data_IF_157105351271
#
_entry.id   IF_157105351271
#
_cell.length_a   1.000
_cell.length_b   1.000
_cell.length_c   1.000
_cell.angle_alpha   90.00
_cell.angle_beta   90.00
_cell.angle_gamma   90.00
#
_symmetry.space_group_name_H-M   'P 1'
#
loop_
_entity.id
_entity.type
_entity.pdbx_description
1 polymer ?
#
# COMPACT_ATOMS: atom_id res chain seq x y z
N UNK A 1 -18.80 8.64 -9.59
CA UNK A 1 -17.49 9.42 -9.24
C UNK A 1 -16.69 10.30 -10.17
N UNK A 2 -16.67 11.52 -10.52
CA UNK A 2 -15.61 12.10 -11.08
C UNK A 2 -14.29 12.06 -10.36
N UNK A 3 -13.35 11.04 -10.78
CA UNK A 3 -12.23 10.83 -10.53
C UNK A 3 -10.59 12.00 -10.61
N UNK A 4 -11.16 12.88 -11.89
CA UNK A 4 -10.47 13.69 -12.02
C UNK A 4 -10.80 15.20 -11.28
N UNK A 5 -12.21 15.34 -11.30
CA UNK A 5 -12.83 16.72 -10.71
C UNK A 5 -12.46 15.96 -8.58
N UNK A 6 -12.39 15.63 -8.74
CA UNK A 6 -12.65 15.13 -7.05
C UNK A 6 -10.86 15.33 -6.99
N UNK A 7 -9.56 15.09 -7.66
CA UNK A 7 -8.35 14.68 -7.80
C UNK A 7 -7.88 16.58 -7.65
N UNK A 8 -8.66 17.03 -9.15
CA UNK A 8 -8.09 18.52 -8.76
C UNK A 8 -8.77 19.88 -7.32
N UNK A 9 -9.71 19.05 -6.38
CA UNK A 9 -10.15 19.69 -5.66
C UNK A 9 -9.00 19.43 -4.29
N UNK A 10 -8.54 18.43 -4.05
CA UNK A 10 -8.13 17.71 -2.97
C UNK A 10 -6.36 17.74 -3.26
N UNK A 11 -5.84 17.81 -4.65
CA UNK A 11 -4.79 18.07 -4.91
C UNK A 11 -4.16 19.36 -4.39
N UNK A 12 -2.62 19.38 -3.35
CA UNK A 12 -1.71 21.02 -3.07
C UNK A 12 -3.35 21.34 -1.83
N UNK A 13 -4.48 20.77 -1.45
CA UNK A 13 -5.11 21.53 -0.55
C UNK A 13 -4.76 20.19 0.49
N UNK A 14 -4.00 20.09 1.84
CA UNK A 14 -3.99 19.01 2.89
C UNK A 14 -5.29 18.70 3.89
N UNK A 15 -5.87 20.01 3.94
CA UNK A 15 -6.92 20.15 5.39
C UNK A 15 -8.56 19.43 4.12
N UNK A 16 -8.45 19.44 2.96
CA UNK A 16 -9.29 18.82 1.58
C UNK A 16 -9.06 17.43 1.55
N UNK A 17 -8.03 16.80 1.69
CA UNK A 17 -7.29 15.48 1.49
C UNK A 17 -7.69 15.21 3.00
N UNK A 18 -7.35 15.68 4.10
CA UNK A 18 -7.69 14.89 5.40
C UNK A 18 -9.58 14.36 5.58
N UNK A 19 -9.85 15.71 5.31
CA UNK A 19 -11.62 15.84 5.00
C UNK A 19 -12.20 14.52 4.40
N UNK A 20 -11.38 13.95 3.25
CA UNK A 20 -11.81 13.42 2.36
C UNK A 20 -11.52 11.90 2.94
N UNK A 21 -10.34 11.50 3.46
CA UNK A 21 -9.62 10.65 3.85
C UNK A 21 -10.54 10.25 5.04
N UNK A 22 -10.76 10.94 5.82
CA UNK A 22 -11.88 11.08 6.97
C UNK A 22 -12.85 9.81 6.84
N UNK A 23 -13.62 10.26 5.71
CA UNK A 23 -14.81 9.98 5.03
C UNK A 23 -14.81 8.11 4.60
N UNK A 24 -13.74 8.15 3.29
CA UNK A 24 -13.29 6.75 2.80
C UNK A 24 -12.46 6.09 3.58
N UNK A 25 -11.53 6.47 4.41
CA UNK A 25 -11.00 5.48 4.90
C UNK A 25 -11.51 4.32 5.96
N UNK A 26 -12.52 4.91 6.36
CA UNK A 26 -13.50 4.22 7.53
C UNK A 26 -14.48 2.98 6.66
N UNK A 27 -14.66 3.81 5.63
CA UNK A 27 -16.18 3.14 4.90
C UNK A 27 -15.30 1.89 3.74
N UNK A 28 -14.12 2.12 3.72
CA UNK A 28 -13.17 1.33 2.77
C UNK A 28 -12.90 0.14 3.88
N UNK A 29 -12.38 0.29 5.51
CA UNK A 29 -12.38 -0.81 6.38
C UNK A 29 -13.28 -1.25 6.41
N UNK A 30 -14.34 -0.80 6.63
CA UNK A 30 -15.96 -1.43 6.85
C UNK A 30 -16.47 -2.51 5.74
N UNK A 31 -16.17 -1.72 4.38
CA UNK A 31 -16.36 -2.80 3.41
C UNK A 31 -15.63 -4.29 3.34
N UNK A 32 -14.30 -3.82 3.61
CA UNK A 32 -13.09 -5.03 3.57
C UNK A 32 -13.39 -6.07 4.47
N UNK A 33 -14.11 -5.52 5.44
CA UNK A 33 -14.31 -6.48 7.13
C UNK A 33 -15.61 -7.09 6.53
N UNK A 34 -16.30 -6.83 6.67
CA UNK A 34 -17.80 -7.13 5.50
C UNK A 34 -17.17 -7.96 4.54
N UNK A 35 -16.67 -7.96 3.71
CA UNK A 35 -15.96 -8.89 2.41
C UNK A 35 -15.58 -10.33 3.42
N UNK A 36 -14.50 -10.02 3.99
CA UNK A 36 -13.26 -10.85 4.65
C UNK A 36 -14.27 -12.06 5.17
N UNK A 37 -15.70 -11.47 6.13
CA UNK A 37 -16.67 -12.47 6.32
C UNK A 37 -17.49 -13.31 6.09
N UNK A 38 -17.33 -13.12 4.46
CA UNK A 38 -18.39 -13.96 3.57
C UNK A 38 -17.53 -14.89 3.20
N UNK A 39 -15.65 -14.49 3.27
CA UNK A 39 -14.57 -15.61 2.35
C UNK A 39 -14.72 -17.12 2.70
N UNK A 40 -14.25 -18.13 2.59
CA UNK A 40 -14.35 -19.48 2.86
C UNK A 40 -12.95 -19.52 2.56
N UNK A 41 -11.91 -18.51 2.45
CA UNK A 41 -10.56 -19.02 2.43
C UNK A 41 -9.87 -18.64 3.72
N UNK A 42 -8.98 -19.66 4.08
CA UNK A 42 -8.23 -19.16 5.67
C UNK A 42 -7.33 -17.84 6.10
N UNK A 43 -7.39 -17.34 4.68
CA UNK A 43 -6.31 -16.32 4.49
C UNK A 43 -6.95 -14.88 3.53
N UNK A 44 -6.86 -13.96 3.79
CA UNK A 44 -7.74 -12.95 3.14
C UNK A 44 -6.52 -12.02 2.90
N UNK A 45 -6.26 -11.37 1.47
CA UNK A 45 -5.06 -10.41 1.63
C UNK A 45 -5.91 -8.29 1.62
N UNK A 46 -5.62 -7.72 1.50
CA UNK A 46 -5.72 -6.18 0.68
C UNK A 46 -4.31 -5.67 0.36
N UNK A 47 -4.12 -5.27 -0.50
CA UNK A 47 -3.17 -3.56 -1.26
C UNK A 47 -3.67 -2.87 -0.65
N UNK A 48 -2.77 -2.03 -0.52
CA UNK A 48 -2.52 -0.88 -0.31
C UNK A 48 -1.22 0.18 0.24
N UNK A 49 -0.94 0.97 -0.80
CA UNK A 49 -0.31 1.83 -0.79
C UNK A 49 0.38 2.84 0.40
N UNK A 50 -0.82 2.97 1.33
CA UNK A 50 -1.23 3.86 2.39
C UNK A 50 -1.88 2.58 3.64
N UNK A 51 -1.30 1.76 3.59
CA UNK A 51 -1.35 0.81 4.60
C UNK A 51 -1.39 1.76 6.08
N UNK A 52 0.16 2.09 6.50
CA UNK A 52 -0.34 3.16 8.23
C UNK A 52 -0.91 3.98 7.52
N UNK A 53 -0.73 4.47 6.73
CA UNK A 53 -1.46 6.61 6.74
C UNK A 53 -2.54 6.19 6.92
N UNK A 54 -3.63 5.17 6.50
CA UNK A 54 -4.97 5.11 6.91
C UNK A 54 -5.39 4.48 7.57
N UNK A 55 -4.15 3.87 8.91
CA UNK A 55 -4.66 2.98 9.64
C UNK A 55 -5.18 1.61 9.39
N UNK A 56 -5.45 1.11 8.32
CA UNK A 56 -5.60 0.25 7.79
C UNK A 56 -4.58 -0.94 8.81
N UNK A 57 -3.55 -1.07 9.22
CA UNK A 57 -2.84 -1.95 9.83
C UNK A 57 -3.30 -2.03 11.28
N UNK A 58 -4.18 -1.91 11.48
CA UNK A 58 -4.86 -2.07 13.02
C UNK A 58 -6.50 -3.30 13.05
N UNK A 59 -6.65 -3.67 11.78
CA UNK A 59 -8.03 -4.02 11.32
C UNK A 59 -7.43 -5.80 10.53
N UNK A 60 -6.31 -5.65 10.25
CA UNK A 60 -5.08 -6.76 9.97
C UNK A 60 -4.41 -7.68 11.06
N UNK A 61 -4.50 -9.05 10.85
CA UNK A 61 -4.03 -9.79 11.87
C UNK A 61 -2.40 -9.50 11.20
N UNK A 62 -1.70 -9.58 9.93
CA UNK A 62 -0.16 -9.59 9.68
C UNK A 62 0.18 -8.51 8.75
N UNK A 63 1.14 -7.31 8.31
CA UNK A 63 1.71 -6.75 7.30
C UNK A 63 2.54 -7.14 6.68
N UNK A 64 2.61 -7.31 5.46
CA UNK A 64 3.73 -7.41 4.48
C UNK A 64 4.13 -6.46 3.57
N UNK A 65 5.16 -6.10 3.93
CA UNK A 65 5.66 -4.60 3.33
C UNK A 65 6.20 -5.55 1.83
N UNK A 66 6.24 -4.96 0.60
CA UNK A 66 6.94 -5.42 -0.38
C UNK A 66 7.58 -4.05 -0.92
N UNK A 67 9.23 -4.69 -0.72
CA UNK A 67 10.27 -3.66 -0.50
C UNK A 67 10.99 -3.31 -2.01
N UNK A 68 11.27 -2.24 -2.55
CA UNK A 68 12.14 -2.40 -3.77
C UNK A 68 12.95 -0.73 -3.40
N UNK A 69 13.73 -0.40 -3.93
CA UNK A 69 15.03 0.39 -3.97
C UNK A 69 13.99 1.58 -4.51
N UNK A 70 14.31 2.92 -4.28
CA UNK A 70 13.34 4.01 -5.30
C UNK A 70 13.78 4.02 -6.45
N UNK A 71 15.28 3.97 -7.26
CA UNK A 71 15.55 4.02 -8.16
C UNK A 71 14.83 2.87 -9.00
N UNK A 72 14.57 1.76 -8.42
CA UNK A 72 14.34 0.32 -9.19
C UNK A 72 12.26 0.83 -9.49
N UNK A 73 11.98 1.65 -8.27
CA UNK A 73 10.27 1.40 -8.46
C UNK A 73 10.37 2.89 -9.56
N UNK A 74 11.07 3.95 -9.43
CA UNK A 74 11.10 5.10 -10.10
C UNK A 74 10.90 4.54 -11.51
N UNK A 75 12.29 3.73 -12.02
CA UNK A 75 12.38 2.74 -13.16
C UNK A 75 10.76 2.43 -13.98
N UNK A 76 10.57 1.32 -13.13
CA UNK A 76 9.62 0.62 -13.10
C UNK A 76 8.02 1.54 -13.02
N UNK A 77 7.75 2.83 -12.71
CA UNK A 77 7.01 2.96 -12.70
C UNK A 77 6.98 3.91 -14.11
N UNK A 78 7.90 4.42 -14.79
CA UNK A 78 8.32 5.03 -15.86
C UNK A 78 8.17 4.20 -17.29
N UNK A 79 8.39 3.15 -16.95
CA UNK A 79 8.33 1.75 -17.87
C UNK A 79 7.16 1.85 -17.98
N UNK A 80 5.98 1.56 -16.81
CA UNK A 80 4.70 1.00 -16.79
C UNK A 80 3.35 2.52 -17.16
N UNK A 81 3.60 3.31 -16.85
CA UNK A 81 2.67 4.66 -16.54
C UNK A 81 3.08 5.64 -17.78
N UNK A 82 2.54 6.44 -18.24
CA UNK A 82 3.00 7.57 -19.09
C UNK A 82 2.64 8.73 -18.38
N UNK A 83 4.25 8.55 -17.17
CA UNK A 83 4.12 10.30 -16.16
C UNK A 83 5.59 10.41 -16.22
N UNK A 84 5.63 11.53 -15.70
CA UNK A 84 6.97 12.27 -15.61
C UNK A 84 7.81 11.73 -14.04
N UNK A 85 9.30 11.67 -14.21
CA UNK A 85 9.75 11.51 -13.04
C UNK A 85 9.60 12.00 -12.03
N UNK A 86 9.70 13.58 -12.03
CA UNK A 86 9.20 14.51 -10.76
C UNK A 86 7.90 13.99 -10.13
N UNK A 87 6.87 13.49 -11.15
CA UNK A 87 5.38 12.82 -10.22
C UNK A 87 5.48 11.80 -9.74
N UNK A 88 6.33 10.98 -10.01
CA UNK A 88 6.30 9.78 -9.85
C UNK A 88 7.23 9.35 -7.91
N UNK A 89 8.08 10.78 -7.87
CA UNK A 89 8.76 10.86 -6.82
C UNK A 89 8.06 12.11 -5.64
N UNK A 90 7.10 12.52 -6.61
CA UNK A 90 5.79 13.48 -5.26
C UNK A 90 5.49 12.35 -5.15
N UNK A 91 4.91 11.41 -6.09
CA UNK A 91 3.66 10.30 -5.15
C UNK A 91 4.97 9.40 -4.32
N UNK A 92 5.78 9.48 -4.35
CA UNK A 92 6.70 8.34 -3.32
C UNK A 92 6.95 9.33 -2.08
N UNK A 93 7.31 10.22 -2.11
CA UNK A 93 7.59 11.53 -0.65
C UNK A 93 6.12 11.75 -0.08
N UNK A 94 4.65 11.46 -0.90
CA UNK A 94 3.54 11.72 -0.04
C UNK A 94 3.44 10.83 0.39
N UNK A 95 3.96 9.33 0.80
CA UNK A 95 3.80 8.74 1.55
C UNK A 95 4.80 8.51 2.65
N UNK A 96 4.39 7.69 4.04
CA UNK A 96 5.62 7.65 5.17
C UNK A 96 6.52 6.72 4.13
N UNK A 97 7.97 7.15 4.80
CA UNK A 97 9.36 6.43 4.53
C UNK A 97 9.16 5.13 4.36
N UNK A 98 10.13 4.68 3.27
CA UNK A 98 10.08 2.90 3.45
C UNK A 98 10.84 2.60 4.80
N UNK A 99 11.10 3.13 5.47
CA UNK A 99 12.55 2.82 6.36
C UNK A 99 11.32 2.60 7.67
N UNK A 100 10.38 3.67 7.77
CA UNK A 100 9.38 3.52 8.68
C UNK A 100 8.24 2.49 8.51
N UNK A 101 8.09 2.34 7.07
CA UNK A 101 6.88 1.09 6.52
C UNK A 101 7.33 -0.20 6.86
N UNK A 102 9.22 -0.29 6.87
CA UNK A 102 9.68 -1.40 7.27
C UNK A 102 9.72 -1.90 8.56
N UNK A 103 9.76 -0.83 9.05
CA UNK A 103 9.76 -0.89 11.11
C UNK A 103 8.56 -1.24 11.74
N UNK A 104 7.38 -1.10 10.67
CA UNK A 104 6.16 -0.99 11.33
C UNK A 104 5.27 -2.80 10.88
N UNK A 105 6.20 -2.84 9.47
CA UNK A 105 5.56 -4.39 9.16
C UNK A 105 6.35 -5.32 9.70
N UNK A 106 5.48 -6.46 9.79
CA UNK A 106 5.56 -7.64 10.49
C UNK A 106 7.02 -9.07 9.59
N UNK A 107 6.72 -8.35 8.30
CA UNK A 107 7.35 -8.94 7.63
C UNK A 107 7.78 -8.27 5.90
N UNK A 108 9.28 -8.41 5.56
CA UNK A 108 9.40 -7.71 4.29
C UNK A 108 9.73 -8.70 3.11
N UNK A 109 9.58 -8.66 2.03
CA UNK A 109 9.57 -9.15 1.10
C UNK A 109 10.62 -8.41 -0.17
N UNK A 110 11.43 -8.81 -0.50
CA UNK A 110 12.98 -7.63 -1.71
C UNK A 110 12.44 -8.38 -2.60
N UNK A 111 11.75 -7.26 -3.35
CA UNK A 111 11.18 -7.31 -4.85
C UNK A 111 12.49 -6.09 -5.65
N UNK A 112 13.63 -6.44 -5.36
CA UNK A 112 14.52 -5.65 -6.18
C UNK A 112 15.29 -5.62 -7.49
N UNK A 113 15.01 -7.21 -7.79
CA UNK A 113 15.37 -7.50 -8.61
C UNK A 113 16.45 -8.73 -9.04
N UNK A 114 17.04 -8.98 -7.81
CA UNK A 114 18.10 -9.56 -6.98
C UNK A 114 18.06 -10.77 -6.56
N UNK A 115 17.20 -10.62 -5.79
CA UNK A 115 16.87 -11.86 -4.93
C UNK A 115 15.41 -12.20 -5.93
N UNK A 116 15.14 -13.57 -5.32
CA UNK A 116 14.57 -14.51 -6.06
C UNK A 116 12.35 -14.70 -5.01
N UNK A 117 11.61 -13.81 -5.49
CA UNK A 117 10.66 -13.68 -4.80
C UNK A 117 10.17 -15.09 -4.21
N UNK A 118 9.83 -16.14 -4.98
CA UNK A 118 9.04 -17.52 -4.58
C UNK A 118 9.71 -17.78 -3.20
N UNK A 119 10.94 -17.69 -3.06
CA UNK A 119 11.59 -18.44 -1.68
C UNK A 119 10.95 -17.42 -0.50
N UNK A 120 11.12 -16.23 -0.69
CA UNK A 120 10.34 -15.17 0.51
C UNK A 120 8.91 -15.47 0.35
N UNK A 121 8.21 -16.04 -0.36
CA UNK A 121 6.90 -15.81 0.13
C UNK A 121 6.29 -16.96 0.63
N UNK A 122 7.29 -17.98 0.05
CA UNK A 122 7.08 -19.30 0.80
C UNK A 122 7.72 -18.90 2.24
N UNK A 123 8.14 -18.87 2.47
CA UNK A 123 9.03 -18.68 3.74
C UNK A 123 7.99 -17.73 4.80
N UNK A 124 7.13 -16.70 4.58
CA UNK A 124 5.98 -15.97 4.77
C UNK A 124 4.68 -16.74 5.05
N UNK A 125 4.20 -17.63 3.72
CA UNK A 125 3.04 -18.56 3.88
C UNK A 125 3.35 -19.68 5.23
N UNK A 126 4.77 -20.07 5.12
CA UNK A 126 5.09 -21.10 5.92
C UNK A 126 4.74 -20.52 7.63
N UNK A 127 5.29 -19.45 7.71
CA UNK A 127 5.01 -18.83 8.90
C UNK A 127 3.59 -18.31 9.52
N UNK A 128 2.52 -17.79 8.35
CA UNK A 128 1.31 -17.51 8.56
C UNK A 128 0.44 -18.87 8.66
N UNK A 129 0.94 -19.70 8.71
CA UNK A 129 -0.14 -21.20 8.71
C UNK A 129 0.05 -21.91 10.15
N UNK A 130 1.42 -21.17 10.75
CA UNK A 130 2.01 -21.41 12.41
C UNK A 130 1.10 -20.82 13.15
#
# INVERSE_FOLDING_TARGET
LDKKRLASHIFGNPERLEQVNAIIHPEVNRHFLAWTERQNTPVCAIESAILFESGFNRVVDTTLMVYAPMEVRIKRALERDVVSREEVIRRIESQLPDEVKKEKSDYVVFNDGKQALLPQITAFLTELNT
#
